data_IF_695822189942
#
_entry.id   IF_695822189942
#
_cell.length_a   1.000
_cell.length_b   1.000
_cell.length_c   1.000
_cell.angle_alpha   90.00
_cell.angle_beta   90.00
_cell.angle_gamma   90.00
#
_symmetry.space_group_name_H-M   'P 1'
#
loop_
_entity.id
_entity.type
_entity.pdbx_description
1 polymer ?
#
# COMPACT_ATOMS: atom_id res chain seq x y z
N UNK A 1 6.51 -6.74 -24.96
CA UNK A 1 7.10 -7.93 -23.65
C UNK A 1 6.18 -7.80 -22.72
N UNK A 2 5.44 -8.66 -22.02
CA UNK A 2 4.81 -8.48 -21.09
C UNK A 2 5.42 -8.22 -19.92
N UNK A 3 4.87 -7.34 -18.86
CA UNK A 3 5.17 -6.39 -17.64
C UNK A 3 4.68 -6.60 -16.50
N UNK A 4 4.51 -7.44 -15.69
CA UNK A 4 3.75 -7.66 -14.16
C UNK A 4 4.45 -6.85 -13.47
N UNK A 5 3.27 -5.75 -12.55
CA UNK A 5 4.05 -4.66 -11.33
C UNK A 5 3.08 -5.35 -10.53
N UNK A 6 4.04 -5.55 -9.75
CA UNK A 6 3.27 -5.68 -7.88
C UNK A 6 3.77 -4.81 -7.20
N UNK A 7 3.09 -3.79 -6.49
CA UNK A 7 2.94 -3.13 -5.80
C UNK A 7 2.34 -3.36 -4.17
N UNK A 8 3.47 -3.34 -3.33
CA UNK A 8 3.75 -3.32 -1.96
C UNK A 8 3.02 -1.76 -1.45
N UNK A 9 1.26 -2.05 -1.34
CA UNK A 9 0.42 -0.97 -1.09
C UNK A 9 0.89 -0.14 0.07
N UNK A 10 1.42 -0.73 1.67
CA UNK A 10 1.30 -0.34 2.73
C UNK A 10 2.55 0.90 2.92
N UNK A 11 3.81 -0.10 1.95
CA UNK A 11 5.01 0.59 1.67
C UNK A 11 5.15 2.14 1.09
N UNK A 12 4.50 1.92 0.03
CA UNK A 12 3.68 3.06 -0.63
C UNK A 12 2.99 4.18 0.16
N UNK A 13 2.04 3.79 0.94
CA UNK A 13 1.38 4.60 1.16
C UNK A 13 2.35 5.39 2.39
N UNK A 14 3.11 4.57 3.29
CA UNK A 14 3.98 5.15 4.48
C UNK A 14 5.07 6.22 3.67
N UNK A 15 5.47 6.21 2.45
CA UNK A 15 6.34 6.53 1.64
C UNK A 15 5.50 7.85 1.39
N UNK A 16 4.16 8.47 0.94
CA UNK A 16 3.66 9.08 0.46
C UNK A 16 3.05 9.77 1.53
N UNK A 17 2.70 9.59 2.97
CA UNK A 17 2.39 10.00 4.11
C UNK A 17 3.65 10.97 4.33
N UNK A 18 4.57 10.06 4.61
CA UNK A 18 6.37 11.60 5.09
C UNK A 18 6.59 11.80 4.39
N UNK A 19 6.63 11.87 3.09
CA UNK A 19 7.29 12.74 1.60
C UNK A 19 6.13 14.46 1.93
N UNK A 20 5.29 13.92 2.26
CA UNK A 20 4.26 15.42 2.18
C UNK A 20 4.34 15.88 4.07
N UNK A 21 4.62 14.78 4.86
CA UNK A 21 4.65 15.37 6.16
C UNK A 21 4.94 16.81 6.84
N UNK A 22 6.37 17.57 5.91
CA UNK A 22 6.15 18.55 6.17
C UNK A 22 4.86 19.86 5.50
N UNK A 23 4.13 19.96 4.76
CA UNK A 23 3.38 20.49 4.24
C UNK A 23 2.09 19.77 4.05
N UNK A 24 1.50 19.25 4.49
CA UNK A 24 0.41 18.27 4.53
C UNK A 24 -0.79 19.10 3.72
N UNK A 25 -1.68 18.07 3.04
CA UNK A 25 -2.56 18.39 2.10
C UNK A 25 -4.13 17.95 3.43
N UNK A 26 -4.79 19.10 3.33
CA UNK A 26 -5.88 18.92 3.95
C UNK A 26 -7.38 19.24 2.78
N UNK A 27 -8.27 18.63 3.13
CA UNK A 27 -9.52 18.88 2.70
C UNK A 27 -10.13 20.24 3.11
N UNK A 28 -11.32 20.97 2.56
CA UNK A 28 -12.41 21.68 3.76
C UNK A 28 -13.12 21.41 4.51
N UNK A 29 -13.39 19.66 4.27
CA UNK A 29 -13.65 19.16 5.88
C UNK A 29 -12.39 18.44 6.73
N UNK A 30 -10.92 19.21 6.57
CA UNK A 30 -10.06 18.57 7.36
C UNK A 30 -9.72 17.26 7.47
N UNK A 31 -10.04 16.69 6.67
CA UNK A 31 -9.64 15.39 6.12
C UNK A 31 -8.05 15.17 5.94
N UNK A 32 -6.80 14.97 6.05
CA UNK A 32 -5.49 14.73 5.86
C UNK A 32 -5.57 13.87 4.05
N UNK A 33 -5.18 14.07 3.27
CA UNK A 33 -5.40 13.77 1.75
C UNK A 33 -3.60 13.67 1.39
N UNK A 34 -2.83 13.41 2.37
CA UNK A 34 -1.46 13.67 1.75
C UNK A 34 -0.57 12.45 1.12
N UNK A 35 -1.15 11.14 2.28
CA UNK A 35 -1.28 9.86 2.09
C UNK A 35 -1.69 9.39 0.52
N UNK A 36 -3.35 9.75 0.07
CA UNK A 36 -4.08 9.89 -0.93
C UNK A 36 -3.12 10.13 -2.00
N UNK A 37 -3.10 11.53 -1.97
CA UNK A 37 -2.48 12.26 -2.95
C UNK A 37 -0.74 11.81 -3.23
N UNK A 38 -0.01 11.63 -2.26
CA UNK A 38 1.65 10.85 -2.86
C UNK A 38 0.94 9.68 -3.24
N UNK A 39 0.77 9.17 -3.10
CA UNK A 39 0.21 7.06 -3.62
C UNK A 39 -0.23 7.32 -5.26
N UNK A 40 -1.39 8.29 -5.36
CA UNK A 40 -1.83 8.30 -6.77
C UNK A 40 -0.66 9.23 -7.57
N UNK A 41 0.11 10.32 -7.42
CA UNK A 41 1.25 10.70 -8.05
C UNK A 41 2.12 9.27 -8.12
N UNK A 42 2.21 8.95 -7.71
CA UNK A 42 3.35 7.60 -7.23
C UNK A 42 3.03 6.37 -8.26
N UNK A 43 2.04 6.08 -8.28
CA UNK A 43 1.17 4.98 -9.24
C UNK A 43 0.76 5.58 -10.90
N UNK A 44 0.38 6.77 -10.79
CA UNK A 44 0.53 7.49 -12.29
C UNK A 44 1.79 7.69 -13.02
N UNK A 45 2.73 7.92 -12.01
CA UNK A 45 4.25 7.70 -12.35
C UNK A 45 4.52 6.43 -13.48
N UNK A 46 3.99 5.01 -12.04
CA UNK A 46 4.80 3.73 -12.46
C UNK A 46 3.52 3.81 -13.94
N UNK A 47 2.77 4.19 -13.68
CA UNK A 47 2.19 3.25 -15.13
C UNK A 47 2.60 4.06 -16.46
N UNK A 48 2.92 5.51 -16.37
CA UNK A 48 3.21 6.37 -17.38
C UNK A 48 4.37 5.86 -17.57
N UNK A 49 5.90 5.74 -17.19
CA UNK A 49 6.80 5.10 -17.11
C UNK A 49 7.20 4.29 -17.81
N UNK A 50 6.29 3.32 -16.80
CA UNK A 50 6.71 1.47 -17.09
C UNK A 50 6.46 0.94 -18.15
N UNK A 51 5.15 1.87 -18.73
CA UNK A 51 3.89 1.42 -19.23
C UNK A 51 3.37 -0.52 -19.29
N UNK A 52 2.96 -0.50 -17.61
CA UNK A 52 3.13 -2.21 -17.34
C UNK A 52 1.42 -2.88 -18.46
N UNK A 53 1.80 -4.25 -18.93
CA UNK A 53 0.91 -4.78 -19.26
C UNK A 53 -0.18 -5.41 -18.32
N UNK A 54 0.18 -5.82 -17.37
CA UNK A 54 -0.63 -5.90 -15.74
C UNK A 54 0.19 -5.42 -14.29
N UNK A 55 -1.22 -4.94 -13.65
CA UNK A 55 -0.53 -4.51 -12.30
C UNK A 55 -1.50 -4.97 -11.17
N UNK A 56 -1.43 -5.04 -10.02
CA UNK A 56 -1.80 -5.08 -8.79
C UNK A 56 -1.42 -4.74 -7.66
N UNK A 57 -1.72 -3.84 -6.62
CA UNK A 57 -1.49 -3.90 -5.50
C UNK A 57 -1.76 -4.79 -4.56
N UNK A 58 -0.49 -5.07 -3.43
CA UNK A 58 -0.96 -6.29 -2.57
C UNK A 58 -1.07 -5.19 -1.30
N UNK A 59 -1.57 -6.03 -0.18
CA UNK A 59 -1.59 -5.50 1.00
C UNK A 59 -1.70 -6.68 2.04
N UNK A 60 -1.00 -6.05 3.28
CA UNK A 60 -0.52 -7.37 4.31
C UNK A 60 -2.40 -7.16 5.26
N UNK A 61 -2.86 -8.54 5.75
CA UNK A 61 -4.17 -8.29 6.37
C UNK A 61 -3.35 -8.21 8.15
N UNK A 62 -4.52 -7.81 8.60
CA UNK A 62 -4.53 -7.83 9.97
C UNK A 62 -4.05 -8.95 11.20
N UNK A 63 -4.72 -10.15 10.14
CA UNK A 63 -4.26 -11.83 11.05
C UNK A 63 -3.29 -12.16 10.88
N UNK A 64 -3.01 -12.32 11.97
CA UNK A 64 -0.99 -12.63 12.55
C UNK A 64 -0.93 -14.18 11.38
N UNK A 65 0.42 -13.32 11.18
CA UNK A 65 0.59 -14.11 10.17
C UNK A 65 1.70 -15.80 10.76
N UNK A 66 1.77 -16.84 10.41
CA UNK A 66 2.37 -17.70 11.28
C UNK A 66 3.91 -17.60 12.27
N UNK A 67 4.60 -16.51 11.39
CA UNK A 67 5.60 -15.72 12.01
C UNK A 67 5.57 -14.63 13.63
N UNK A 68 4.34 -14.17 13.38
CA UNK A 68 4.04 -13.46 14.73
C UNK A 68 3.71 -14.76 15.79
N UNK A 69 3.49 -15.60 15.46
CA UNK A 69 2.98 -17.12 16.18
C UNK A 69 4.29 -17.53 16.93
N UNK A 70 5.54 -17.55 16.29
CA UNK A 70 6.38 -18.26 16.31
C UNK A 70 7.41 -16.97 16.75
N UNK A 71 7.48 -16.32 16.76
CA UNK A 71 8.63 -14.76 17.26
C UNK A 71 7.47 -13.56 17.87
N UNK A 72 7.45 -13.75 19.21
CA UNK A 72 6.53 -12.52 19.78
C UNK A 72 7.39 -10.99 19.37
N UNK A 73 8.74 -11.01 19.53
CA UNK A 73 9.52 -10.27 18.83
C UNK A 73 9.73 -9.75 17.55
N UNK A 74 9.05 -10.59 16.74
CA UNK A 74 8.97 -10.17 15.51
C UNK A 74 7.64 -9.19 15.20
N UNK A 75 8.27 -7.90 14.22
CA UNK A 75 7.83 -6.68 14.29
C UNK A 75 7.37 -5.76 15.80
N UNK A 76 8.10 -5.91 16.88
CA UNK A 76 7.56 -5.49 17.93
C UNK A 76 8.03 -3.91 18.20
N UNK A 77 8.97 -3.98 17.27
CA UNK A 77 9.39 -2.28 17.54
C UNK A 77 8.73 -1.38 16.40
N UNK A 78 7.75 -1.68 15.70
CA UNK A 78 7.16 -0.88 15.00
C UNK A 78 6.03 -0.25 15.41
N UNK A 79 6.29 1.33 14.97
CA UNK A 79 5.44 1.97 16.03
C UNK A 79 3.65 2.39 15.45
N UNK A 80 3.25 1.86 15.92
CA UNK A 80 1.59 2.27 15.94
C UNK A 80 1.31 3.04 14.25
N UNK A 81 0.33 2.59 13.59
CA UNK A 81 0.07 3.16 12.74
C UNK A 81 -0.47 4.84 12.78
N UNK A 82 -0.20 5.73 12.11
CA UNK A 82 -0.77 6.86 12.52
C UNK A 82 -2.08 7.43 11.87
N UNK A 83 -3.20 7.63 13.07
CA UNK A 83 -4.46 7.68 13.01
C UNK A 83 -4.84 8.25 11.51
N UNK A 84 -3.96 9.62 11.00
CA UNK A 84 -4.53 10.18 9.62
C UNK A 84 -4.27 9.18 8.38
N UNK A 85 -3.07 8.01 9.07
CA UNK A 85 -2.84 7.19 7.52
C UNK A 85 -3.78 6.54 7.66
N UNK A 86 -4.53 5.61 8.67
CA UNK A 86 -5.37 4.75 9.28
C UNK A 86 -6.85 5.29 8.81
N UNK A 87 -7.17 6.60 8.73
CA UNK A 87 -7.94 6.85 8.11
C UNK A 87 -7.93 7.28 6.40
N UNK A 88 -6.99 7.51 6.07
CA UNK A 88 -6.24 7.70 4.31
C UNK A 88 -6.79 6.24 3.70
N UNK A 89 -6.45 4.94 4.55
CA UNK A 89 -6.30 4.17 4.20
C UNK A 89 -7.23 3.37 3.44
N UNK A 90 -8.97 3.78 3.37
CA UNK A 90 -10.21 2.98 3.29
C UNK A 90 -10.24 4.00 1.14
N UNK A 91 -9.69 5.48 1.55
CA UNK A 91 -9.63 6.24 0.21
C UNK A 91 -8.83 5.64 -1.00
N UNK A 92 -7.35 5.15 -0.56
CA UNK A 92 -6.46 4.46 -1.39
C UNK A 92 -6.96 3.48 -1.65
N UNK A 93 -7.73 2.55 -1.33
CA UNK A 93 -8.28 1.68 -1.27
C UNK A 93 -9.97 1.76 -2.45
N UNK A 94 -10.49 2.39 -2.21
CA UNK A 94 -11.51 2.99 -3.47
C UNK A 94 -10.44 3.83 -4.84
N UNK A 95 -9.64 4.24 -4.16
CA UNK A 95 -8.64 5.05 -5.72
C UNK A 95 -7.99 3.65 -6.62
N UNK A 96 -7.06 2.59 -6.13
CA UNK A 96 -7.11 1.79 -6.76
C UNK A 96 -7.78 1.04 -7.21
N UNK A 97 -9.32 0.60 -6.68
CA UNK A 97 -10.45 0.27 -7.32
C UNK A 97 -10.66 1.05 -8.60
N UNK A 98 -10.65 1.95 -8.29
CA UNK A 98 -11.40 3.16 -9.27
C UNK A 98 -10.48 3.30 -10.70
N UNK A 99 -9.30 2.90 -10.63
CA UNK A 99 -8.55 2.35 -11.64
C UNK A 99 -8.43 1.06 -12.37
N UNK A 100 -9.39 0.15 -11.62
CA UNK A 100 -9.83 -1.08 -11.89
C UNK A 100 -8.43 -1.73 -12.01
N UNK A 101 -7.88 -0.95 -10.83
CA UNK A 101 -6.77 -2.48 -10.61
C UNK A 101 -7.00 -3.41 -9.57
N UNK A 102 -6.66 -4.59 -9.47
CA UNK A 102 -6.98 -5.80 -8.34
C UNK A 102 -6.14 -5.31 -7.33
N UNK A 103 -6.52 -5.26 -6.36
CA UNK A 103 -6.44 -5.50 -4.66
C UNK A 103 -6.14 -6.91 -4.57
N UNK A 104 -5.28 -7.13 -4.03
CA UNK A 104 -4.64 -8.59 -3.00
C UNK A 104 -4.43 -8.56 -2.33
N UNK A 105 -4.76 -9.29 -1.40
CA UNK A 105 -4.70 -10.04 0.24
C UNK A 105 -5.17 -11.28 0.23
N UNK A 106 -4.43 -11.46 1.58
CA UNK A 106 -4.33 -13.32 1.90
C UNK A 106 -3.67 -12.85 3.20
N UNK A 107 -5.07 -13.90 3.91
CA UNK A 107 -4.90 -14.27 5.75
C UNK A 107 -3.62 -15.63 5.92
N UNK A 108 -3.00 -14.73 6.49
CA UNK A 108 -2.02 -15.41 6.93
C UNK A 108 -0.86 -15.31 6.62
N UNK A 109 -0.75 -14.07 5.04
CA UNK A 109 0.28 -14.12 4.75
C UNK A 109 0.54 -12.23 4.92
N UNK A 110 2.12 -11.78 4.36
CA UNK A 110 2.46 -10.87 4.22
C UNK A 110 2.46 -10.72 2.76
N UNK A 111 2.68 -8.85 2.72
CA UNK A 111 2.38 -8.88 1.17
C UNK A 111 3.86 -9.38 0.32
N UNK A 112 4.97 -9.18 0.97
CA UNK A 112 5.99 -9.46 0.45
C UNK A 112 6.09 -11.40 0.57
N UNK A 113 5.20 -11.86 0.39
CA UNK A 113 5.29 -13.38 0.38
C UNK A 113 4.08 -13.54 -0.96
N UNK A 114 3.15 -12.86 -0.73
CA UNK A 114 1.82 -12.39 -2.10
C UNK A 114 2.97 -12.22 -3.08
N UNK A 115 3.65 -11.59 -2.85
CA UNK A 115 4.34 -10.60 -4.30
C UNK A 115 5.70 -11.09 -4.83
N UNK A 116 6.47 -12.65 -3.63
CA UNK A 116 7.34 -13.43 -4.23
C UNK A 116 6.58 -14.40 -4.86
N UNK A 117 5.55 -15.21 -4.43
CA UNK A 117 4.68 -16.19 -4.60
C UNK A 117 4.17 -15.47 -6.24
N UNK A 118 3.41 -14.36 -6.82
CA UNK A 118 3.06 -14.30 -7.48
C UNK A 118 4.30 -13.89 -8.44
N UNK A 119 5.39 -13.23 -8.50
CA UNK A 119 6.19 -13.19 -9.26
C UNK A 119 7.22 -14.20 -9.71
N UNK A 120 7.18 -15.25 -9.14
CA UNK A 120 7.63 -16.60 -10.14
C UNK A 120 6.64 -17.43 -10.60
N UNK A 121 5.73 -16.78 -10.84
CA UNK A 121 4.28 -17.72 -11.68
C UNK A 121 4.26 -17.11 -12.65
#
# INVERSE_FOLDING_TARGET
MKKLFLLDGMALIYRAHFALSKNPRFTSSGMNTSAVMGFTNTLLDVIRKEKPTHMAVVFDTDVPTERHTEFEAYKAHREAMPEDLSKALPYVVKLILGFNIPVITSDGYEADDIIGTLAKK
#
